data_IF_029722675225
#
_entry.id   IF_029722675225
#
_cell.length_a   1.000
_cell.length_b   1.000
_cell.length_c   1.000
_cell.angle_alpha   90.00
_cell.angle_beta   90.00
_cell.angle_gamma   90.00
#
_symmetry.space_group_name_H-M   'P 1'
#
loop_
_entity.id
_entity.type
_entity.pdbx_description
1 polymer ?
#
# COMPACT_ATOMS: atom_id res chain seq x y z
N UNK A 1 35.74 33.76 1.79
CA UNK A 1 35.40 32.06 1.60
C UNK A 1 34.22 31.49 2.77
N UNK A 2 32.92 31.54 2.15
CA UNK A 2 31.82 31.22 3.01
C UNK A 2 31.09 30.04 2.63
N UNK A 3 31.29 29.03 2.99
CA UNK A 3 30.66 27.30 2.20
C UNK A 3 29.40 27.55 2.72
N UNK A 4 27.86 28.23 2.55
CA UNK A 4 26.64 28.02 2.54
C UNK A 4 26.24 26.76 2.51
N UNK A 5 26.28 25.66 3.37
CA UNK A 5 25.50 24.28 3.30
C UNK A 5 24.39 24.05 2.97
N UNK A 6 24.00 23.82 1.78
CA UNK A 6 22.48 23.72 1.53
C UNK A 6 21.78 22.08 1.78
N UNK A 7 21.49 22.42 3.03
CA UNK A 7 20.53 20.97 2.97
C UNK A 7 19.48 21.38 2.45
N UNK A 8 19.08 20.01 1.93
CA UNK A 8 18.13 19.40 0.86
C UNK A 8 17.16 19.19 1.69
N UNK A 9 15.94 20.04 1.03
CA UNK A 9 14.33 19.67 2.11
C UNK A 9 13.86 17.91 1.90
N UNK A 10 13.94 17.76 3.24
CA UNK A 10 13.04 16.63 3.29
C UNK A 10 11.66 16.46 3.31
N UNK A 11 11.15 15.64 1.82
CA UNK A 11 10.25 15.40 1.58
C UNK A 11 9.36 14.46 2.26
N UNK A 12 8.31 15.66 2.91
CA UNK A 12 7.44 15.17 3.62
C UNK A 12 6.43 13.89 3.19
N UNK A 13 6.66 12.37 3.20
CA UNK A 13 6.16 11.55 3.40
C UNK A 13 4.77 12.11 3.78
N UNK A 14 3.49 11.94 3.16
CA UNK A 14 2.41 12.15 3.31
C UNK A 14 1.70 10.89 3.82
N UNK A 15 1.73 11.01 5.06
CA UNK A 15 1.12 9.77 5.94
C UNK A 15 -0.77 9.69 6.05
N UNK A 16 -1.03 9.41 5.33
CA UNK A 16 -2.87 9.05 4.96
C UNK A 16 -3.07 8.57 6.22
N UNK A 17 -3.71 9.53 7.08
CA UNK A 17 -4.19 8.58 8.16
C UNK A 17 -5.63 7.60 7.98
N UNK A 18 -5.65 6.90 7.84
CA UNK A 18 -6.93 5.70 7.49
C UNK A 18 -7.90 5.85 8.74
N UNK A 19 -9.18 6.39 8.70
CA UNK A 19 -10.08 6.79 9.38
C UNK A 19 -11.38 6.09 8.13
N UNK A 20 -12.12 5.24 8.60
CA UNK A 20 -13.08 4.39 8.00
C UNK A 20 -14.23 5.40 8.59
N UNK A 21 -15.03 6.55 7.67
CA UNK A 21 -16.53 7.00 8.31
C UNK A 21 -16.95 6.58 7.90
N UNK A 22 -18.22 5.97 8.65
CA UNK A 22 -19.57 5.17 8.08
C UNK A 22 -20.12 6.13 7.74
N UNK A 23 -20.39 6.35 6.55
CA UNK A 23 -22.03 7.21 5.68
C UNK A 23 -21.86 6.92 4.23
N UNK A 24 -23.59 6.68 4.05
CA UNK A 24 -24.69 6.31 3.63
C UNK A 24 -24.25 6.22 1.91
N UNK A 25 -24.70 4.92 1.52
CA UNK A 25 -25.56 4.86 0.31
C UNK A 25 -24.44 4.96 -0.95
N UNK A 26 -23.21 4.95 -0.71
CA UNK A 26 -22.49 5.06 -2.68
C UNK A 26 -21.58 3.55 -2.57
N UNK A 27 -22.53 2.55 -3.10
CA UNK A 27 -22.27 1.39 -2.69
C UNK A 27 -20.66 0.82 -3.03
N UNK A 28 -20.04 1.25 -4.24
CA UNK A 28 -19.00 0.78 -4.96
C UNK A 28 -17.92 0.80 -5.07
N UNK A 29 -17.31 2.21 -4.83
CA UNK A 29 -15.85 3.00 -4.68
C UNK A 29 -15.32 2.98 -3.24
N UNK A 30 -16.31 2.68 -2.06
CA UNK A 30 -15.30 2.96 -0.88
C UNK A 30 -15.49 1.08 -0.61
N UNK A 31 -15.42 -0.11 -1.22
CA UNK A 31 -15.04 -1.20 -0.29
C UNK A 31 -13.59 -1.03 0.21
N UNK A 32 -13.67 -1.58 1.80
CA UNK A 32 -12.61 -1.44 2.21
C UNK A 32 -11.35 -2.84 1.88
N UNK A 33 -9.88 -2.61 1.94
CA UNK A 33 -8.89 -3.72 1.44
C UNK A 33 -8.68 -4.22 2.48
N UNK A 34 -8.34 -6.03 2.58
CA UNK A 34 -7.89 -6.54 3.32
C UNK A 34 -6.53 -7.00 2.87
N UNK A 35 -5.80 -6.21 4.30
CA UNK A 35 -4.17 -6.00 4.27
C UNK A 35 -3.75 -7.42 4.84
N UNK A 36 -2.76 -7.72 3.85
CA UNK A 36 -1.81 -8.66 4.52
C UNK A 36 -0.55 -8.16 3.97
N UNK A 37 0.26 -8.72 5.02
CA UNK A 37 2.01 -8.30 4.87
C UNK A 37 2.55 -9.87 4.64
N UNK A 38 2.75 -9.83 3.07
CA UNK A 38 3.15 -10.87 2.48
C UNK A 38 4.28 -11.29 3.23
N UNK A 39 5.02 -11.21 3.77
CA UNK A 39 6.70 -11.54 3.93
C UNK A 39 6.52 -12.81 4.75
N UNK A 40 6.82 -13.63 4.39
CA UNK A 40 6.59 -15.13 4.91
C UNK A 40 7.20 -15.30 6.78
N UNK A 41 6.25 -15.59 7.84
CA UNK A 41 4.85 -15.89 7.35
C UNK A 41 3.65 -14.99 6.96
N UNK A 42 2.85 -15.24 5.96
CA UNK A 42 1.70 -14.36 5.98
C UNK A 42 1.31 -13.91 7.15
N UNK A 43 0.73 -12.13 7.37
CA UNK A 43 0.53 -12.17 8.11
C UNK A 43 -1.15 -10.95 8.16
N UNK A 44 -2.59 -11.04 8.08
CA UNK A 44 -3.66 -10.61 7.97
C UNK A 44 -3.14 -9.21 9.23
N UNK A 45 -3.53 -8.05 8.84
CA UNK A 45 -3.26 -6.53 8.94
C UNK A 45 -3.99 -6.20 9.44
N UNK A 46 -5.56 -7.05 9.40
CA UNK A 46 -7.12 -6.33 9.02
C UNK A 46 -7.59 -5.93 7.98
N UNK A 47 -8.57 -5.40 7.88
CA UNK A 47 -9.46 -4.69 6.84
C UNK A 47 -10.06 -3.10 7.44
N UNK A 48 -9.07 -2.93 6.22
CA UNK A 48 -8.84 -1.21 6.35
C UNK A 48 -9.10 0.05 5.20
N UNK A 49 -9.52 1.14 5.33
CA UNK A 49 -10.04 1.85 4.45
C UNK A 49 -9.27 2.85 3.48
N UNK A 50 -8.52 2.43 1.95
CA UNK A 50 -8.07 3.07 1.40
C UNK A 50 -8.45 3.61 0.11
N UNK A 51 -7.90 5.49 -0.09
CA UNK A 51 -8.59 5.68 -1.46
C UNK A 51 -8.08 4.84 -2.24
N UNK A 52 -9.24 5.18 -3.20
CA UNK A 52 -9.01 4.00 -4.58
C UNK A 52 -8.27 3.91 -5.56
N UNK A 53 -7.03 4.98 -5.38
CA UNK A 53 -5.95 5.24 -6.27
C UNK A 53 -4.58 4.88 -5.79
N UNK A 54 -4.48 4.12 -4.74
CA UNK A 54 -3.72 3.02 -4.34
C UNK A 54 -2.82 3.33 -5.12
N UNK A 55 -1.25 2.85 -5.16
CA UNK A 55 -0.24 2.14 -6.51
C UNK A 55 0.69 1.60 -5.80
N UNK A 56 1.30 0.54 -6.48
CA UNK A 56 2.34 -0.25 -5.88
C UNK A 56 3.26 0.50 -5.57
N UNK A 57 4.21 0.90 -4.83
CA UNK A 57 5.60 0.95 -4.45
C UNK A 57 4.93 2.44 -3.31
N UNK A 58 3.33 3.00 -3.46
CA UNK A 58 3.24 3.24 -2.50
C UNK A 58 3.56 3.06 -1.11
N UNK A 59 3.67 4.39 0.14
CA UNK A 59 4.50 3.94 1.56
C UNK A 59 2.98 4.45 2.30
N UNK A 60 2.12 3.29 2.91
CA UNK A 60 1.18 3.50 3.72
C UNK A 60 1.60 3.04 5.58
N UNK A 61 1.00 3.81 6.04
CA UNK A 61 1.07 3.74 7.58
C UNK A 61 -0.36 2.75 8.09
N UNK A 62 0.39 1.62 8.74
CA UNK A 62 -1.24 1.09 9.93
C UNK A 62 -0.43 0.96 10.94
N UNK A 63 -1.35 0.93 11.84
CA UNK A 63 -0.93 0.64 13.35
C UNK A 63 0.60 1.26 13.56
N UNK A 64 0.99 1.99 13.17
CA UNK A 64 2.41 2.80 13.54
C UNK A 64 3.25 2.52 13.00
N UNK A 65 2.97 1.81 11.75
CA UNK A 65 4.32 0.94 11.03
C UNK A 65 4.07 1.36 9.59
N UNK A 66 5.07 1.65 9.21
CA UNK A 66 5.32 1.73 7.63
C UNK A 66 5.95 0.77 6.84
N UNK A 67 4.65 0.52 5.81
CA UNK A 67 4.67 -0.46 4.75
C UNK A 67 4.71 -0.23 3.45
N UNK A 68 5.49 -0.63 2.57
CA UNK A 68 5.28 -0.37 0.98
C UNK A 68 4.91 -1.23 0.52
N UNK A 69 3.36 -1.20 -0.48
CA UNK A 69 2.54 -1.93 -1.11
C UNK A 69 3.14 -2.56 -2.28
N UNK A 70 3.43 -4.05 -2.39
CA UNK A 70 3.78 -4.71 -3.24
C UNK A 70 2.73 -5.03 -3.95
N UNK A 71 1.11 -4.67 -3.98
CA UNK A 71 0.20 -5.43 -4.92
C UNK A 71 -1.40 -4.86 -4.63
N UNK A 72 -1.73 -4.22 -5.60
CA UNK A 72 -3.21 -4.17 -5.85
C UNK A 72 -3.99 -4.55 -5.97
N UNK A 73 -4.81 -5.42 -5.35
CA UNK A 73 -5.82 -6.91 -6.27
C UNK A 73 -7.60 -6.15 -6.23
N UNK A 74 -8.04 -6.74 -7.29
CA UNK A 74 -9.32 -5.99 -6.99
C UNK A 74 -9.97 -7.60 -7.77
N UNK A 75 -10.94 -7.92 -7.37
CA UNK A 75 -11.81 -9.57 -7.87
C UNK A 75 -13.27 -8.97 -8.10
N UNK A 76 -13.07 -9.59 -8.93
CA UNK A 76 -14.48 -9.16 -9.77
C UNK A 76 -15.03 -10.44 -9.84
N UNK A 77 -16.71 -10.80 -9.72
CA UNK A 77 -17.54 -11.82 -9.94
C UNK A 77 -18.22 -11.61 -11.36
N UNK A 78 -18.56 -12.62 -11.87
CA UNK A 78 -19.78 -12.46 -13.00
C UNK A 78 -21.16 -12.79 -12.36
N UNK A 79 -22.39 -12.03 -12.93
CA UNK A 79 -23.78 -12.66 -11.86
C UNK A 79 -24.65 -11.46 -12.96
N UNK A 80 -25.35 -12.64 -13.17
CA UNK A 80 -26.43 -12.02 -14.00
C UNK A 80 -26.07 -11.35 -15.74
N UNK A 81 -25.18 -11.82 -15.80
CA UNK A 81 -24.66 -11.21 -17.51
C UNK A 81 -23.67 -9.28 -17.07
N UNK A 82 -23.31 -9.62 -15.78
CA UNK A 82 -22.56 -8.43 -15.06
C UNK A 82 -21.68 -8.84 -14.76
N UNK A 83 -20.37 -8.26 -14.15
CA UNK A 83 -18.89 -8.65 -13.06
C UNK A 83 -19.36 -7.21 -12.39
N UNK A 84 -19.49 -8.19 -10.95
CA UNK A 84 -20.05 -7.30 -9.94
C UNK A 84 -18.56 -7.05 -9.09
N UNK A 85 -18.11 -6.60 -8.15
CA UNK A 85 -16.90 -6.31 -7.25
C UNK A 85 -16.92 -7.08 -6.34
N UNK A 86 -16.08 -8.27 -5.97
CA UNK A 86 -16.16 -9.25 -4.99
C UNK A 86 -15.67 -8.70 -3.52
N UNK A 87 -14.07 -8.42 -3.77
CA UNK A 87 -13.03 -9.02 -2.92
C UNK A 87 -11.62 -7.93 -3.34
N UNK A 88 -11.64 -6.58 -2.26
CA UNK A 88 -10.24 -6.12 -2.76
C UNK A 88 -9.24 -6.05 -1.43
N UNK A 89 -8.31 -6.30 -1.74
CA UNK A 89 -6.78 -6.92 -1.72
C UNK A 89 -5.52 -6.06 -1.79
N UNK A 90 -4.92 -5.90 -0.22
CA UNK A 90 -3.69 -5.03 -0.44
C UNK A 90 -2.27 -5.83 0.12
N UNK A 91 -1.73 -5.87 -0.76
CA UNK A 91 -0.16 -6.38 -0.38
C UNK A 91 0.57 -5.92 -0.25
N UNK A 92 0.64 -6.05 1.36
CA UNK A 92 2.21 -4.82 1.28
C UNK A 92 3.23 -5.71 2.20
N UNK A 93 4.51 -5.23 2.30
CA UNK A 93 5.99 -5.40 2.19
C UNK A 93 6.25 -4.26 3.59
N UNK A 94 7.12 -4.88 4.91
CA UNK A 94 7.39 -4.08 5.69
C UNK A 94 8.69 -3.46 4.53
N UNK A 95 8.89 -1.84 5.16
CA UNK A 95 9.41 -0.88 4.24
C UNK A 95 11.21 -1.12 3.94
N UNK A 96 11.67 -1.53 5.34
CA UNK A 96 13.25 -2.76 4.73
C UNK A 96 13.17 -3.56 4.76
N UNK A 97 12.27 -4.67 4.51
CA UNK A 97 11.97 -5.70 3.67
C UNK A 97 12.16 -4.85 2.26
N UNK A 98 11.13 -4.18 1.90
CA UNK A 98 11.19 -3.50 0.58
C UNK A 98 12.39 -3.06 0.08
N UNK A 99 13.30 -2.49 0.31
CA UNK A 99 14.88 -1.81 0.33
C UNK A 99 15.66 -3.21 0.21
N UNK A 100 15.41 -3.99 0.79
CA UNK A 100 16.60 -4.80 0.73
C UNK A 100 16.13 -5.77 -0.45
N UNK A 101 15.37 -6.02 -0.67
CA UNK A 101 14.76 -6.70 -2.20
C UNK A 101 15.28 -6.12 -3.48
N UNK A 102 15.02 -4.48 -2.97
CA UNK A 102 15.21 -3.82 -4.85
C UNK A 102 16.85 -3.83 -4.08
N UNK A 103 17.80 -3.84 -3.45
CA UNK A 103 19.41 -4.29 -3.25
C UNK A 103 20.20 -5.43 -4.05
N UNK A 104 19.16 -6.42 -3.15
CA UNK A 104 19.44 -7.65 -4.07
C UNK A 104 19.12 -8.09 -5.84
N UNK A 105 17.74 -7.56 -6.03
CA UNK A 105 17.88 -7.85 -6.94
C UNK A 105 18.98 -6.63 -8.17
N UNK A 106 18.95 -5.38 -7.77
CA UNK A 106 20.42 -4.96 -8.26
C UNK A 106 21.43 -5.57 -8.43
N UNK A 107 22.10 -6.04 -7.21
CA UNK A 107 23.07 -6.48 -7.51
C UNK A 107 23.12 -8.00 -8.04
N UNK A 108 22.16 -8.80 -8.13
CA UNK A 108 22.01 -10.13 -9.21
C UNK A 108 21.95 -9.60 -10.51
N UNK A 109 21.31 -7.88 -11.31
CA UNK A 109 21.06 -8.04 -12.39
C UNK A 109 22.43 -7.17 -12.59
N UNK A 110 23.46 -7.06 -11.91
CA UNK A 110 25.00 -6.29 -12.14
C UNK A 110 26.02 -7.42 -12.11
N UNK A 111 25.64 -8.76 -11.64
CA UNK A 111 26.39 -9.83 -11.38
C UNK A 111 26.52 -10.38 -13.32
#
# INVERSE_FOLDING_TARGET
MSWSSLTPPMQKAQVALIVCKKRDRERDQHQPYKVIEITPPPKHLGTRCFPPNLQCGESVTIEGHTYTISAVTHRYQLRKGKYEPREKRLDVLSSGRYILNLYLENLLQNS
#
